data_IF_848279850471
#
_entry.id   IF_848279850471
#
_cell.length_a   1.000
_cell.length_b   1.000
_cell.length_c   1.000
_cell.angle_alpha   90.00
_cell.angle_beta   90.00
_cell.angle_gamma   90.00
#
_symmetry.space_group_name_H-M   'P 1'
#
loop_
_entity.id
_entity.type
_entity.pdbx_description
1 polymer ?
#
# COMPACT_ATOMS: atom_id res chain seq x y z
N UNK A 1 -17.52 38.48 19.55
CA UNK A 1 -17.70 37.06 18.81
C UNK A 1 -18.48 36.51 18.97
N UNK A 2 -18.71 35.96 17.38
CA UNK A 2 -20.16 35.54 16.70
C UNK A 2 -20.86 34.04 17.74
N UNK A 3 -21.43 34.28 18.66
CA UNK A 3 -22.19 33.00 19.52
C UNK A 3 -22.30 31.78 18.09
N UNK A 4 -21.30 30.54 18.18
CA UNK A 4 -21.56 29.80 17.30
C UNK A 4 -22.18 28.53 18.38
N UNK A 5 -23.36 28.15 17.96
CA UNK A 5 -23.96 27.16 18.34
C UNK A 5 -23.75 25.71 17.82
N UNK A 6 -23.30 24.55 18.26
CA UNK A 6 -23.69 23.45 17.49
C UNK A 6 -25.03 22.21 17.97
N UNK A 7 -25.34 21.77 16.97
CA UNK A 7 -26.46 20.03 17.60
C UNK A 7 -25.74 19.45 16.73
N UNK A 8 -25.46 18.54 17.57
CA UNK A 8 -24.82 17.31 17.02
C UNK A 8 -25.51 15.84 17.79
N UNK A 9 -25.63 14.45 16.80
CA UNK A 9 -26.37 13.66 17.88
C UNK A 9 -25.16 12.23 18.53
N UNK A 10 -25.78 11.61 19.62
CA UNK A 10 -24.26 11.00 19.68
C UNK A 10 -24.83 9.72 18.83
N UNK A 11 -23.91 8.78 19.12
CA UNK A 11 -24.05 7.30 18.66
C UNK A 11 -25.20 6.47 18.87
N UNK A 12 -25.41 6.92 20.25
CA UNK A 12 -27.13 6.11 20.80
C UNK A 12 -28.42 7.42 19.99
N UNK A 13 -28.06 8.56 19.59
CA UNK A 13 -29.16 9.26 19.03
C UNK A 13 -29.63 10.20 19.82
N UNK A 14 -29.27 10.36 20.94
CA UNK A 14 -29.16 11.71 22.07
C UNK A 14 -28.90 12.85 20.95
N UNK A 15 -29.40 14.02 21.23
CA UNK A 15 -29.05 14.97 20.93
C UNK A 15 -28.65 16.05 21.75
N UNK A 16 -27.08 16.67 21.30
CA UNK A 16 -26.25 17.66 22.00
C UNK A 16 -26.32 18.74 21.41
N UNK A 17 -26.57 19.87 22.10
CA UNK A 17 -26.62 21.25 21.93
C UNK A 17 -25.84 21.81 22.95
N UNK A 18 -24.43 23.08 22.18
CA UNK A 18 -23.65 23.58 22.98
C UNK A 18 -22.79 24.93 22.11
N UNK A 19 -21.94 25.50 22.58
CA UNK A 19 -20.88 26.46 21.78
C UNK A 19 -20.02 25.54 21.29
N UNK A 20 -19.75 26.03 19.94
CA UNK A 20 -18.13 25.57 19.42
C UNK A 20 -16.97 26.51 20.31
N UNK A 21 -15.86 25.57 19.94
CA UNK A 21 -14.38 26.51 20.59
C UNK A 21 -13.82 27.10 19.38
N UNK A 22 -12.57 27.95 19.69
CA UNK A 22 -12.07 27.90 18.49
C UNK A 22 -10.89 26.50 18.27
N UNK A 23 -10.96 25.90 19.18
CA UNK A 23 -10.20 24.49 19.15
C UNK A 23 -11.50 23.45 19.15
N UNK A 24 -10.86 21.82 18.62
CA UNK A 24 -11.59 20.77 19.10
C UNK A 24 -12.52 20.73 20.51
N UNK A 25 -13.23 20.37 20.42
CA UNK A 25 -14.48 19.92 21.61
C UNK A 25 -14.58 17.92 21.66
N UNK A 26 -14.25 17.39 23.10
CA UNK A 26 -14.75 15.94 22.93
C UNK A 26 -15.73 16.59 24.15
N UNK A 27 -16.94 16.63 23.80
CA UNK A 27 -18.51 16.42 24.39
C UNK A 27 -18.79 15.10 25.02
N UNK A 28 -19.38 14.72 26.19
CA UNK A 28 -19.63 13.65 26.53
C UNK A 28 -21.30 14.27 26.63
N UNK A 29 -22.17 12.93 26.14
CA UNK A 29 -23.20 12.91 26.19
C UNK A 29 -23.66 12.70 27.49
N UNK A 30 -24.88 13.43 28.22
CA UNK A 30 -25.31 13.42 29.65
C UNK A 30 -25.90 12.22 29.36
N UNK A 31 -27.09 11.66 28.52
CA UNK A 31 -27.47 10.15 28.71
C UNK A 31 -26.88 8.70 28.85
N UNK A 32 -25.69 9.05 28.09
CA UNK A 32 -25.43 7.25 27.76
C UNK A 32 -23.63 7.57 28.05
N UNK A 33 -22.89 8.68 28.22
CA UNK A 33 -21.85 8.92 28.44
C UNK A 33 -21.07 8.90 27.60
N UNK A 34 -21.15 8.44 25.87
CA UNK A 34 -20.44 8.26 24.98
C UNK A 34 -19.97 9.71 24.56
N UNK A 35 -18.80 9.97 24.01
CA UNK A 35 -17.90 10.91 23.71
C UNK A 35 -18.33 11.37 21.99
N UNK A 36 -18.76 12.53 21.73
CA UNK A 36 -18.83 13.10 20.38
C UNK A 36 -17.61 13.87 20.09
N UNK A 37 -17.51 14.16 19.29
CA UNK A 37 -16.32 14.96 18.77
C UNK A 37 -16.59 16.14 18.03
N UNK A 38 -16.86 17.57 18.37
CA UNK A 38 -17.25 19.02 17.61
C UNK A 38 -15.96 19.00 17.13
N UNK A 39 -15.99 19.30 16.06
CA UNK A 39 -14.78 20.33 15.34
C UNK A 39 -15.05 21.77 15.63
N UNK A 40 -13.57 22.48 15.42
CA UNK A 40 -13.57 24.00 15.58
C UNK A 40 -14.66 24.53 14.43
N UNK A 41 -14.16 26.05 15.19
CA UNK A 41 -15.23 27.37 14.63
C UNK A 41 -14.52 27.48 13.09
N UNK A 42 -15.17 26.91 12.32
CA UNK A 42 -14.75 27.09 11.03
C UNK A 42 -14.78 29.15 10.58
N UNK A 43 -13.86 29.48 10.21
CA UNK A 43 -13.53 30.85 10.04
C UNK A 43 -14.14 31.22 8.45
N UNK A 44 -14.62 30.15 7.62
CA UNK A 44 -14.71 30.64 6.26
C UNK A 44 -16.38 31.33 6.65
N UNK A 45 -16.95 32.10 5.86
CA UNK A 45 -18.55 32.36 5.92
C UNK A 45 -18.95 30.98 5.61
N UNK A 46 -20.29 30.81 6.00
CA UNK A 46 -21.11 29.68 6.06
C UNK A 46 -21.55 30.05 4.46
N UNK A 47 -21.25 29.40 3.32
CA UNK A 47 -21.69 29.46 1.66
C UNK A 47 -23.00 29.28 1.99
N UNK A 48 -23.83 30.46 1.50
CA UNK A 48 -24.93 30.87 1.12
C UNK A 48 -25.77 29.75 0.77
N UNK A 49 -26.44 29.24 1.86
CA UNK A 49 -27.63 28.10 1.35
C UNK A 49 -27.34 27.96 0.12
N UNK A 50 -27.28 27.05 -0.47
CA UNK A 50 -27.05 26.40 -1.76
C UNK A 50 -28.68 26.44 -2.57
N UNK A 51 -29.18 26.93 -3.25
CA UNK A 51 -30.22 26.99 -3.92
C UNK A 51 -30.69 25.86 -4.20
N UNK A 52 -31.49 25.02 -3.52
CA UNK A 52 -31.72 23.42 -3.93
C UNK A 52 -31.91 23.34 -5.36
N UNK A 53 -30.99 23.12 -6.18
CA UNK A 53 -31.32 23.02 -7.20
C UNK A 53 -32.09 21.70 -7.48
N UNK A 54 -33.44 21.46 -7.62
CA UNK A 54 -34.18 20.72 -8.22
C UNK A 54 -33.41 19.55 -8.94
N UNK A 55 -33.00 18.92 -7.42
CA UNK A 55 -32.60 17.08 -8.51
C UNK A 55 -33.81 16.66 -8.99
N UNK A 56 -33.37 16.62 -10.57
CA UNK A 56 -34.85 16.41 -11.45
C UNK A 56 -34.86 14.49 -10.21
N UNK A 57 -35.79 14.35 -9.99
CA UNK A 57 -36.40 12.82 -9.48
C UNK A 57 -35.84 11.82 -10.20
N UNK A 58 -34.92 10.78 -10.37
CA UNK A 58 -34.40 9.61 -10.75
C UNK A 58 -35.17 8.50 -10.67
N UNK A 59 -37.03 9.15 -11.77
CA UNK A 59 -38.32 7.92 -11.55
C UNK A 59 -38.59 8.18 -12.89
N UNK A 60 -38.68 8.22 -13.89
CA UNK A 60 -39.33 8.69 -14.67
C UNK A 60 -38.53 7.71 -16.14
N UNK A 61 -38.49 6.34 -16.03
CA UNK A 61 -37.94 5.55 -17.43
C UNK A 61 -38.65 4.39 -16.70
N UNK A 62 -39.65 4.70 -17.10
CA UNK A 62 -40.90 3.09 -17.19
C UNK A 62 -41.51 3.60 -18.55
N UNK A 63 -41.49 2.64 -19.27
CA UNK A 63 -41.93 2.67 -20.72
C UNK A 63 -41.57 2.58 -22.30
N UNK A 64 -40.74 1.83 -22.21
CA UNK A 64 -40.66 1.90 -24.11
C UNK A 64 -41.36 0.56 -23.71
N UNK A 65 -42.51 0.94 -24.86
CA UNK A 65 -42.85 -0.61 -25.29
C UNK A 65 -42.31 -1.15 -26.28
N UNK A 66 -42.24 -2.21 -26.52
CA UNK A 66 -41.68 -3.21 -27.43
C UNK A 66 -42.42 -3.05 -29.20
N UNK A 67 -41.74 -2.77 -30.11
CA UNK A 67 -42.78 -2.79 -31.58
C UNK A 67 -41.17 -3.44 -32.20
N UNK A 68 -41.39 -4.75 -32.76
CA UNK A 68 -40.63 -5.49 -33.30
C UNK A 68 -40.65 -6.48 -33.66
N UNK A 69 -41.08 -6.80 -35.02
CA UNK A 69 -41.72 -8.24 -35.92
C UNK A 69 -40.92 -9.44 -35.53
N UNK A 70 -42.13 -10.52 -35.56
CA UNK A 70 -41.55 -11.81 -35.37
C UNK A 70 -41.18 -12.64 -36.44
N UNK A 71 -39.77 -12.91 -36.42
CA UNK A 71 -39.23 -13.37 -37.72
C UNK A 71 -39.20 -14.85 -37.27
N UNK A 72 -39.45 -15.57 -38.32
CA UNK A 72 -40.06 -17.03 -38.72
C UNK A 72 -38.78 -17.89 -38.42
N UNK A 73 -38.59 -19.12 -38.01
CA UNK A 73 -38.19 -19.90 -37.44
C UNK A 73 -37.84 -20.64 -38.82
N UNK A 74 -36.55 -20.60 -38.95
CA UNK A 74 -36.28 -22.21 -40.01
C UNK A 74 -35.67 -23.24 -38.95
N UNK A 75 -36.58 -24.69 -39.47
CA UNK A 75 -36.33 -25.83 -39.10
C UNK A 75 -35.69 -26.45 -38.49
N UNK A 76 -36.91 -27.51 -37.66
CA UNK A 76 -36.19 -28.91 -36.82
C UNK A 76 -34.78 -29.13 -37.31
N UNK A 77 -33.86 -29.57 -36.84
CA UNK A 77 -33.03 -30.61 -36.85
C UNK A 77 -33.42 -31.92 -36.13
N UNK A 78 -33.48 -33.03 -37.01
CA UNK A 78 -34.01 -34.17 -36.48
C UNK A 78 -33.25 -34.63 -35.30
N UNK A 79 -34.51 -35.50 -34.05
CA UNK A 79 -34.03 -35.86 -33.08
C UNK A 79 -33.22 -37.36 -32.85
N UNK A 80 -32.27 -37.64 -33.29
CA UNK A 80 -31.50 -39.09 -33.25
C UNK A 80 -29.89 -39.10 -32.85
N UNK A 81 -29.69 -40.06 -31.86
CA UNK A 81 -28.18 -40.54 -31.21
C UNK A 81 -27.81 -39.54 -29.94
N UNK A 82 -28.45 -40.02 -29.05
CA UNK A 82 -27.10 -40.72 -27.79
C UNK A 82 -27.71 -41.49 -26.71
N UNK A 83 -27.77 -42.63 -27.57
CA UNK A 83 -27.87 -43.48 -26.75
C UNK A 83 -25.85 -44.16 -26.31
N UNK A 84 -25.34 -43.97 -25.44
CA UNK A 84 -23.98 -44.46 -24.98
C UNK A 84 -23.26 -43.84 -23.93
N UNK A 85 -23.05 -43.44 -22.31
CA UNK A 85 -22.95 -43.77 -21.33
C UNK A 85 -22.71 -44.78 -20.98
N UNK A 86 -21.65 -45.36 -21.34
CA UNK A 86 -20.72 -46.43 -20.89
C UNK A 86 -20.72 -46.35 -19.44
N UNK A 87 -21.05 -47.31 -18.62
CA UNK A 87 -20.54 -47.78 -16.80
C UNK A 87 -18.75 -48.18 -16.77
N UNK A 88 -18.68 -47.11 -15.94
CA UNK A 88 -17.22 -47.45 -15.89
C UNK A 88 -17.08 -48.40 -14.57
N UNK A 89 -16.71 -49.72 -14.76
CA UNK A 89 -16.37 -50.91 -13.79
C UNK A 89 -15.66 -50.06 -12.76
N UNK A 90 -16.63 -50.32 -11.48
CA UNK A 90 -15.35 -50.31 -9.93
C UNK A 90 -14.60 -51.80 -10.04
N UNK A 91 -13.35 -51.47 -9.75
CA UNK A 91 -12.51 -52.69 -9.55
C UNK A 91 -13.08 -52.61 -7.82
N UNK A 92 -12.95 -54.02 -7.16
CA UNK A 92 -12.50 -54.78 -6.40
C UNK A 92 -11.33 -53.76 -5.66
N UNK A 93 -11.42 -53.04 -4.71
CA UNK A 93 -9.90 -53.10 -3.81
C UNK A 93 -10.43 -54.32 -2.62
N UNK A 94 -8.79 -55.27 -3.09
CA UNK A 94 -8.84 -56.20 -2.54
C UNK A 94 -8.13 -55.97 -0.70
N UNK A 95 -8.72 -57.01 0.08
CA UNK A 95 -8.57 -57.18 1.65
C UNK A 95 -6.84 -56.77 1.89
N UNK A 96 -6.85 -56.18 2.59
CA UNK A 96 -5.18 -55.99 3.51
C UNK A 96 -5.62 -56.88 4.95
N UNK A 97 -5.12 -57.77 5.29
CA UNK A 97 -5.31 -58.28 6.35
C UNK A 97 -3.73 -57.97 7.44
N UNK A 98 -4.21 -57.52 8.32
CA UNK A 98 -2.33 -56.97 9.54
C UNK A 98 -2.85 -56.29 10.86
N UNK A 99 -3.27 -56.77 11.82
CA UNK A 99 -3.47 -56.40 12.81
C UNK A 99 -2.53 -56.10 13.58
N UNK A 100 -2.63 -55.32 14.42
CA UNK A 100 -1.35 -55.17 15.70
C UNK A 100 -2.33 -54.53 16.71
N UNK A 101 -2.29 -55.24 17.73
CA UNK A 101 -2.36 -55.07 19.37
C UNK A 101 -2.48 -54.04 19.69
N UNK A 102 -3.61 -53.50 20.51
CA UNK A 102 -3.57 -53.28 21.84
C UNK A 102 -2.46 -52.11 22.72
N UNK A 103 -3.38 -50.83 22.71
CA UNK A 103 -2.46 -49.87 24.06
C UNK A 103 -3.93 -49.34 24.66
N UNK A 104 -4.04 -49.87 25.37
CA UNK A 104 -5.21 -49.70 26.93
C UNK A 104 -4.78 -47.91 26.78
N UNK A 105 -5.65 -47.00 26.91
CA UNK A 105 -4.93 -45.31 27.41
C UNK A 105 -6.04 -45.67 28.33
N UNK A 106 -5.36 -45.66 29.99
CA UNK A 106 -6.08 -45.07 31.26
C UNK A 106 -7.36 -43.64 31.16
N UNK A 107 -7.99 -44.07 31.21
CA UNK A 107 -8.90 -43.04 31.82
C UNK A 107 -9.40 -42.62 33.21
N UNK A 108 -8.49 -41.76 33.75
CA UNK A 108 -8.89 -41.75 34.89
C UNK A 108 -8.99 -39.91 35.36
N UNK A 109 -10.74 -39.51 35.41
CA UNK A 109 -11.15 -38.51 36.06
C UNK A 109 -10.58 -38.69 37.08
N UNK A 110 -10.39 -37.04 37.96
CA UNK A 110 -11.30 -36.34 37.79
C UNK A 110 -10.81 -34.64 38.59
N UNK A 111 -11.29 -33.59 38.16
CA UNK A 111 -11.44 -32.35 39.03
C UNK A 111 -9.93 -31.80 39.65
N UNK A 112 -9.74 -30.91 38.88
CA UNK A 112 -8.70 -29.52 39.06
C UNK A 112 -9.95 -28.34 39.27
N UNK A 113 -9.89 -28.12 40.40
CA UNK A 113 -10.59 -27.00 40.91
C UNK A 113 -9.94 -25.89 40.30
N UNK A 114 -10.48 -24.97 39.32
CA UNK A 114 -9.87 -24.12 38.57
C UNK A 114 -10.64 -22.57 39.64
N UNK A 115 -9.97 -22.25 40.51
CA UNK A 115 -10.38 -21.20 41.48
C UNK A 115 -10.42 -19.36 40.66
N UNK A 116 -10.99 -18.82 40.20
CA UNK A 116 -10.71 -18.02 39.60
C UNK A 116 -11.02 -16.57 40.70
N UNK A 117 -9.94 -16.22 40.66
CA UNK A 117 -9.93 -14.92 41.30
C UNK A 117 -10.64 -13.93 40.49
N UNK A 118 -11.41 -13.12 41.46
CA UNK A 118 -11.86 -11.49 41.08
C UNK A 118 -11.31 -10.63 39.97
N UNK A 119 -11.45 -10.72 39.20
CA UNK A 119 -10.38 -9.51 38.66
C UNK A 119 -10.80 -7.95 39.44
N UNK A 120 -10.37 -7.35 40.65
CA UNK A 120 -10.81 -5.84 40.81
C UNK A 120 -9.50 -5.39 41.01
N UNK A 121 -9.07 -3.91 40.47
CA UNK A 121 -7.65 -3.19 40.86
C UNK A 121 -6.51 -3.51 40.20
N UNK A 122 -6.58 -3.40 38.81
CA UNK A 122 -5.56 -2.85 38.24
C UNK A 122 -5.79 -1.20 37.50
N UNK A 123 -5.11 -0.32 38.43
CA UNK A 123 -4.88 0.98 38.64
C UNK A 123 -5.02 1.93 36.98
N UNK A 124 -6.28 2.84 37.03
CA UNK A 124 -6.23 3.65 35.84
C UNK A 124 -5.17 4.44 35.93
N UNK A 125 -4.02 4.59 36.67
CA UNK A 125 -3.04 5.51 36.21
C UNK A 125 -2.25 5.80 35.48
N UNK A 126 -1.49 4.35 34.20
CA UNK A 126 -0.55 4.74 33.48
C UNK A 126 -0.69 4.72 32.05
N UNK A 127 -1.60 4.06 31.51
CA UNK A 127 -2.21 4.20 29.83
C UNK A 127 -1.81 5.59 29.47
N UNK A 128 -2.62 6.73 30.54
CA UNK A 128 -2.45 8.33 30.29
C UNK A 128 -1.28 8.87 30.38
N UNK A 129 -0.07 8.21 30.52
CA UNK A 129 1.27 8.80 30.60
C UNK A 129 2.07 8.22 29.34
N UNK A 130 1.70 6.93 28.52
CA UNK A 130 2.18 6.69 27.23
C UNK A 130 1.76 7.51 25.83
N UNK A 131 0.20 7.45 26.25
CA UNK A 131 0.06 8.20 25.07
C UNK A 131 0.19 10.01 24.76
N UNK A 132 0.39 10.96 25.93
CA UNK A 132 1.11 11.92 25.88
C UNK A 132 2.83 12.29 25.52
N UNK A 133 3.42 11.28 25.79
CA UNK A 133 4.66 11.13 25.28
C UNK A 133 4.82 11.32 24.04
N UNK A 134 4.19 10.48 22.97
CA UNK A 134 4.02 10.25 21.62
C UNK A 134 4.02 11.75 20.93
N UNK A 135 2.36 12.16 21.23
CA UNK A 135 2.25 13.65 20.96
C UNK A 135 3.06 14.64 21.23
N UNK A 136 4.10 14.79 22.54
CA UNK A 136 4.90 15.75 22.29
C UNK A 136 6.43 15.95 21.71
N UNK A 137 6.57 14.38 21.64
CA UNK A 137 7.46 14.28 20.65
C UNK A 137 7.36 14.34 19.27
N UNK A 138 6.35 13.92 18.55
CA UNK A 138 5.65 14.57 17.28
C UNK A 138 5.80 16.22 17.00
N UNK A 139 5.23 16.56 18.59
CA UNK A 139 5.32 18.61 18.11
C UNK A 139 6.67 18.91 18.55
N UNK A 140 7.78 18.29 19.03
CA UNK A 140 8.79 18.61 19.06
C UNK A 140 9.30 18.67 17.40
N UNK A 141 9.15 17.33 16.63
CA UNK A 141 9.76 17.14 15.56
C UNK A 141 9.12 17.80 14.46
N UNK A 142 7.94 18.39 14.44
CA UNK A 142 7.73 19.11 13.76
C UNK A 142 8.49 20.61 13.95
N UNK A 143 8.28 21.08 14.84
CA UNK A 143 8.88 22.48 15.28
C UNK A 143 10.40 22.52 14.99
N UNK A 144 11.14 21.74 15.00
CA UNK A 144 12.84 21.30 14.65
C UNK A 144 12.63 21.39 12.74
N UNK A 145 11.67 20.86 12.26
CA UNK A 145 11.48 20.52 11.09
C UNK A 145 11.01 22.49 10.34
N UNK A 146 10.29 22.73 10.67
CA UNK A 146 9.78 24.05 10.64
C UNK A 146 11.14 25.35 10.61
N UNK A 147 11.41 24.62 11.91
CA UNK A 147 12.88 26.17 11.80
C UNK A 147 13.82 25.75 11.09
N UNK A 148 13.86 24.43 9.90
CA UNK A 148 15.27 23.82 9.20
C UNK A 148 14.19 24.62 8.26
N UNK A 149 13.57 24.70 7.30
CA UNK A 149 12.92 25.40 6.73
C UNK A 149 12.67 26.69 6.25
N UNK A 150 12.85 27.32 7.63
CA UNK A 150 12.92 28.90 7.84
C UNK A 150 14.90 29.26 7.68
N UNK A 151 15.53 28.47 8.10
CA UNK A 151 16.59 28.66 7.70
C UNK A 151 17.22 28.39 6.59
N UNK A 152 16.74 27.82 5.75
CA UNK A 152 16.58 27.10 4.44
C UNK A 152 16.23 28.05 3.15
N UNK A 153 15.42 29.30 3.72
CA UNK A 153 14.86 30.31 3.13
C UNK A 153 15.27 31.76 3.21
N UNK A 154 16.13 31.81 4.09
CA UNK A 154 16.71 32.84 4.72
C UNK A 154 17.93 32.91 3.74
N UNK A 155 18.41 31.52 3.87
CA UNK A 155 19.92 31.11 3.25
C UNK A 155 19.83 31.36 1.32
N UNK A 156 18.57 30.88 1.37
CA UNK A 156 18.55 31.26 -0.21
C UNK A 156 17.87 32.74 -1.04
N UNK A 157 17.34 33.71 0.52
CA UNK A 157 17.44 34.88 0.42
C UNK A 157 18.47 35.81 0.51
N UNK A 158 19.43 35.13 0.88
CA UNK A 158 20.88 35.63 1.24
C UNK A 158 21.62 35.53 -0.19
N UNK A 159 21.38 33.91 -0.77
CA UNK A 159 22.42 33.84 -1.53
C UNK A 159 21.78 34.30 -3.03
N UNK A 160 20.44 34.81 -3.03
CA UNK A 160 19.69 35.15 -4.41
C UNK A 160 20.28 37.34 -4.16
N UNK A 161 20.51 37.65 -3.24
CA UNK A 161 20.63 38.77 -2.46
C UNK A 161 21.96 39.50 -3.11
N UNK A 162 23.02 38.35 -2.52
CA UNK A 162 24.50 38.26 -3.42
C UNK A 162 24.74 38.07 -4.67
N UNK A 163 24.02 37.20 -5.04
CA UNK A 163 23.39 37.20 -6.94
C UNK A 163 23.14 38.49 -7.66
N UNK A 164 21.74 38.96 -7.06
CA UNK A 164 21.62 40.44 -7.49
C UNK A 164 22.87 41.77 -7.26
N UNK A 165 23.34 41.54 -6.24
CA UNK A 165 24.47 42.58 -6.30
C UNK A 165 25.42 42.25 -6.79
N UNK A 166 25.95 41.10 -7.28
CA UNK A 166 27.07 40.72 -8.36
C UNK A 166 26.77 41.01 -9.51
N UNK A 167 25.48 41.41 -9.82
CA UNK A 167 25.19 41.25 -11.17
C UNK A 167 24.96 43.19 -11.53
N UNK A 168 24.69 43.91 -10.35
CA UNK A 168 24.70 45.27 -10.26
C UNK A 168 26.35 45.87 -10.75
N UNK A 169 27.44 44.66 -10.04
CA UNK A 169 28.30 45.75 -10.26
C UNK A 169 29.43 45.16 -11.85
N UNK A 170 28.60 44.99 -12.53
CA UNK A 170 29.42 44.57 -14.01
C UNK A 170 28.87 45.44 -15.06
N UNK A 171 29.29 46.42 -14.55
CA UNK A 171 29.13 47.87 -15.87
C UNK A 171 30.52 48.81 -15.24
N UNK A 172 31.48 48.41 -15.30
CA UNK A 172 32.57 49.10 -15.25
C UNK A 172 33.28 48.89 -16.98
N UNK A 173 34.05 49.72 -17.29
CA UNK A 173 34.33 49.55 -19.12
C UNK A 173 35.71 49.43 -19.14
N UNK A 174 35.94 49.01 -20.03
CA UNK A 174 37.41 48.28 -20.03
C UNK A 174 38.36 49.42 -19.99
N UNK A 175 39.51 49.10 -19.24
CA UNK A 175 40.72 49.28 -18.78
C UNK A 175 41.75 48.27 -17.98
N UNK A 176 42.46 48.24 -19.37
CA UNK A 176 44.18 47.42 -19.10
C UNK A 176 43.78 45.82 -18.85
N UNK A 177 44.09 44.84 -19.37
CA UNK A 177 44.76 43.79 -19.42
C UNK A 177 45.84 43.44 -18.82
N UNK A 178 45.70 42.92 -17.65
CA UNK A 178 46.62 42.75 -16.37
C UNK A 178 47.81 41.54 -17.19
N UNK A 179 48.46 41.39 -17.51
CA UNK A 179 49.81 40.73 -17.88
C UNK A 179 49.61 39.46 -16.56
N UNK A 180 49.98 38.52 -17.22
CA UNK A 180 49.64 37.16 -16.93
C UNK A 180 50.74 36.87 -15.60
N UNK A 181 50.20 37.04 -14.36
CA UNK A 181 50.64 36.88 -12.74
C UNK A 181 50.97 35.00 -13.08
N UNK A 182 52.39 34.68 -12.73
CA UNK A 182 52.63 33.56 -12.42
C UNK A 182 51.52 33.06 -11.39
N UNK A 183 50.77 32.14 -11.48
CA UNK A 183 50.13 31.05 -10.80
C UNK A 183 50.92 30.43 -10.04
N UNK A 184 51.18 30.88 -8.41
CA UNK A 184 52.01 30.25 -7.52
C UNK A 184 51.29 29.37 -6.78
N UNK A 185 51.81 28.19 -6.98
CA UNK A 185 50.66 26.61 -6.61
C UNK A 185 50.33 27.31 -4.83
N UNK A 186 49.51 27.34 -4.83
CA UNK A 186 48.44 27.54 -3.59
C UNK A 186 48.78 26.48 -2.66
N UNK A 187 49.50 25.98 -2.41
CA UNK A 187 50.14 24.84 -1.47
C UNK A 187 49.97 25.95 0.07
N UNK A 188 48.53 26.44 0.23
CA UNK A 188 48.52 27.38 1.14
C UNK A 188 48.56 26.18 2.67
N UNK A 189 49.50 25.91 3.36
CA UNK A 189 50.35 25.27 4.14
C UNK A 189 48.91 25.52 5.52
N UNK A 190 48.21 24.07 5.37
CA UNK A 190 47.15 23.95 6.51
C UNK A 190 48.09 23.80 7.80
N UNK A 191 47.72 24.42 8.70
CA UNK A 191 48.18 24.59 9.84
C UNK A 191 48.12 23.14 10.61
N UNK A 192 49.15 22.52 11.37
CA UNK A 192 48.95 21.19 11.80
C UNK A 192 47.64 21.05 12.81
N UNK A 193 47.69 22.35 13.40
CA UNK A 193 45.90 22.12 14.25
C UNK A 193 45.07 21.97 13.78
N UNK A 194 44.92 22.08 12.33
CA UNK A 194 43.80 21.91 11.95
C UNK A 194 44.21 20.45 11.42
N UNK A 195 45.36 19.73 11.39
CA UNK A 195 44.85 18.23 10.86
C UNK A 195 45.10 17.65 11.86
N UNK A 196 45.47 17.83 13.23
CA UNK A 196 44.79 17.34 14.90
C UNK A 196 43.36 17.38 14.84
N UNK A 197 42.75 18.65 14.70
CA UNK A 197 40.99 18.62 14.66
C UNK A 197 41.07 17.55 13.91
N UNK A 198 40.88 17.65 12.39
CA UNK A 198 40.28 16.76 11.27
C UNK A 198 40.51 15.24 11.94
N UNK A 199 41.60 15.03 12.46
CA UNK A 199 41.84 13.71 13.09
C UNK A 199 40.42 13.29 14.30
N UNK A 200 41.07 14.17 15.19
CA UNK A 200 39.49 13.73 16.25
C UNK A 200 38.17 13.76 15.86
N UNK A 201 37.79 14.55 15.05
CA UNK A 201 36.73 14.52 14.07
C UNK A 201 35.99 13.43 13.26
N UNK A 202 37.17 12.74 12.96
CA UNK A 202 37.19 11.66 12.19
C UNK A 202 37.31 10.17 12.84
N UNK A 203 37.94 10.45 14.12
CA UNK A 203 37.55 9.26 14.92
C UNK A 203 36.00 9.31 15.93
N UNK A 204 35.63 10.28 16.26
CA UNK A 204 34.44 10.66 16.79
C UNK A 204 33.30 10.13 15.66
N UNK A 205 33.43 10.45 14.75
CA UNK A 205 32.41 10.14 13.96
C UNK A 205 32.68 8.67 13.10
N UNK A 206 33.54 7.75 13.98
CA UNK A 206 33.64 6.26 13.20
C UNK A 206 33.43 5.93 14.72
N UNK A 207 33.42 6.74 16.04
CA UNK A 207 32.78 5.93 17.19
C UNK A 207 31.64 5.90 16.84
N UNK A 208 31.16 6.87 17.17
CA UNK A 208 29.29 6.81 16.45
C UNK A 208 28.80 5.81 15.81
N UNK A 209 29.19 5.63 14.72
CA UNK A 209 29.52 4.71 13.02
C UNK A 209 29.15 3.63 13.83
N UNK A 210 30.02 3.47 14.71
CA UNK A 210 30.48 1.89 15.64
C UNK A 210 29.46 1.35 16.34
N UNK A 211 29.27 2.58 17.00
CA UNK A 211 28.03 2.48 18.27
C UNK A 211 26.68 2.03 17.41
N UNK A 212 26.40 2.66 16.91
CA UNK A 212 24.92 2.80 15.67
C UNK A 212 24.86 1.65 15.23
N UNK A 213 26.22 1.06 14.75
CA UNK A 213 25.94 -0.13 14.56
C UNK A 213 26.16 -1.51 15.29
N UNK A 214 26.58 -1.14 16.26
CA UNK A 214 26.70 -2.30 17.92
C UNK A 214 25.00 -2.23 17.79
N UNK A 215 24.79 -1.19 18.23
CA UNK A 215 23.25 -1.10 18.98
C UNK A 215 22.15 -1.51 17.65
N UNK A 216 22.11 -1.50 16.23
CA UNK A 216 21.71 -1.87 15.28
C UNK A 216 21.43 -3.47 15.56
N UNK A 217 22.78 -4.11 15.34
CA UNK A 217 23.43 -5.48 15.30
C UNK A 217 22.16 -6.36 16.49
N UNK A 218 22.43 -5.66 17.79
CA UNK A 218 21.56 -6.14 19.17
C UNK A 218 20.36 -6.23 19.17
N UNK A 219 19.75 -5.63 18.17
CA UNK A 219 18.05 -5.42 18.01
C UNK A 219 17.68 -6.47 17.10
N UNK A 220 18.42 -6.92 16.29
CA UNK A 220 17.86 -7.61 15.29
C UNK A 220 17.01 -8.96 15.44
N UNK A 221 17.31 -9.51 16.62
CA UNK A 221 16.68 -10.61 17.00
C UNK A 221 15.43 -10.68 17.33
N UNK A 222 15.33 -9.41 17.87
CA UNK A 222 13.63 -9.08 18.37
C UNK A 222 13.18 -8.61 17.40
N UNK A 223 13.49 -7.90 16.26
CA UNK A 223 12.86 -7.18 15.19
C UNK A 223 12.46 -8.47 14.45
N UNK A 224 13.27 -9.36 14.28
CA UNK A 224 12.64 -10.54 13.21
C UNK A 224 12.13 -11.49 13.97
N UNK A 225 11.64 -11.56 15.15
CA UNK A 225 11.05 -12.42 16.24
C UNK A 225 9.42 -11.32 16.09
N UNK A 226 9.86 -10.10 16.50
CA UNK A 226 8.18 -9.02 16.25
C UNK A 226 8.21 -9.39 15.02
N UNK A 227 8.54 -9.02 13.78
CA UNK A 227 8.43 -9.59 12.05
C UNK A 227 7.29 -10.61 12.25
N UNK A 228 7.82 -11.91 12.82
CA UNK A 228 7.32 -12.95 12.32
C UNK A 228 6.11 -13.32 13.29
N UNK A 229 5.89 -13.11 14.63
CA UNK A 229 4.86 -13.02 15.38
C UNK A 229 3.59 -12.12 14.79
N UNK A 230 4.17 -10.43 14.83
CA UNK A 230 3.17 -9.56 14.81
C UNK A 230 2.97 -8.95 13.14
N UNK A 231 4.05 -9.06 12.89
CA UNK A 231 4.15 -8.62 11.38
C UNK A 231 3.71 -9.62 10.79
N UNK A 232 3.70 -10.66 10.37
CA UNK A 232 2.94 -11.77 9.67
C UNK A 232 1.23 -12.02 10.32
N UNK A 233 1.17 -11.53 11.53
CA UNK A 233 -0.57 -11.83 12.02
C UNK A 233 -1.23 -10.83 11.66
N UNK A 234 -0.29 -9.43 11.52
CA UNK A 234 -0.94 -8.12 10.76
C UNK A 234 -1.32 -8.15 9.62
N UNK A 235 -0.12 -9.04 8.73
CA UNK A 235 -0.69 -9.34 7.32
C UNK A 235 -1.84 -9.93 7.18
N UNK A 236 -2.13 -11.07 7.59
CA UNK A 236 -2.91 -12.08 7.48
C UNK A 236 -4.73 -11.21 7.94
N UNK A 237 -4.02 -10.47 9.10
CA UNK A 237 -4.88 -9.39 9.56
C UNK A 237 -6.02 -8.76 8.49
N UNK A 238 -5.16 -8.00 7.57
CA UNK A 238 -5.51 -7.00 6.92
C UNK A 238 -4.89 -5.55 7.38
N UNK A 239 -3.93 -5.53 8.46
CA UNK A 239 -3.26 -4.21 8.61
C UNK A 239 -2.36 -4.04 8.48
N UNK A 240 -2.63 -3.97 6.85
CA UNK A 240 -1.36 -3.68 5.95
C UNK A 240 -0.49 -2.53 5.62
N UNK A 241 -0.72 -1.92 6.65
CA UNK A 241 0.55 -0.56 6.72
C UNK A 241 1.45 -0.94 8.18
N UNK A 242 0.59 -1.52 9.21
CA UNK A 242 1.88 -2.00 10.13
C UNK A 242 2.57 -2.60 9.81
N UNK A 243 1.67 -4.25 9.23
CA UNK A 243 2.44 -5.25 8.49
C UNK A 243 3.94 -4.72 7.64
N UNK A 244 3.53 -3.81 6.78
CA UNK A 244 4.14 -3.08 5.70
C UNK A 244 5.57 -2.27 6.99
N UNK A 245 5.19 -1.68 7.39
CA UNK A 245 6.40 -1.26 8.32
C UNK A 245 7.38 -2.22 9.31
N UNK A 246 6.60 -3.22 10.01
CA UNK A 246 7.24 -4.21 10.67
C UNK A 246 8.51 -5.25 9.75
N UNK A 247 7.65 -5.50 8.98
CA UNK A 247 7.95 -6.78 7.85
C UNK A 247 9.04 -5.83 7.05
N UNK A 248 9.39 -5.15 6.36
CA UNK A 248 10.56 -4.13 6.04
C UNK A 248 11.41 -3.63 6.94
N UNK A 249 11.27 -3.54 8.15
CA UNK A 249 12.31 -3.20 9.16
C UNK A 249 12.90 -4.72 9.44
N UNK A 250 12.27 -5.90 9.30
CA UNK A 250 13.13 -7.40 9.56
C UNK A 250 13.38 -7.52 8.04
N UNK A 251 13.35 -7.23 7.23
CA UNK A 251 13.46 -7.68 5.53
C UNK A 251 15.29 -6.55 5.42
N UNK A 252 14.93 -5.45 5.66
CA UNK A 252 16.31 -4.79 6.20
C UNK A 252 17.27 -5.11 6.88
N UNK A 253 16.99 -5.50 8.22
CA UNK A 253 17.43 -6.33 8.97
C UNK A 253 18.32 -7.59 8.36
N UNK A 254 17.50 -8.61 7.42
CA UNK A 254 18.14 -9.40 7.09
C UNK A 254 19.26 -9.25 6.02
N UNK A 255 18.89 -7.77 5.28
CA UNK A 255 19.65 -7.79 3.95
C UNK A 255 21.13 -7.14 4.71
N UNK A 256 20.94 -6.42 6.09
CA UNK A 256 22.36 -5.87 6.17
C UNK A 256 23.43 -7.08 7.34
N UNK A 257 22.29 -8.53 7.43
CA UNK A 257 23.22 -9.36 7.83
C UNK A 257 23.88 -9.95 6.85
N UNK A 258 23.04 -9.83 5.36
CA UNK A 258 23.64 -10.76 4.46
C UNK A 258 23.22 -12.21 4.53
N UNK A 259 22.00 -12.37 5.39
CA UNK A 259 21.20 -13.90 5.48
C UNK A 259 20.56 -14.43 4.40
N UNK A 260 20.61 -15.59 4.27
CA UNK A 260 19.72 -15.81 3.16
C UNK A 260 19.16 -17.38 3.49
N UNK A 261 18.53 -17.02 4.89
CA UNK A 261 17.80 -18.51 5.10
C UNK A 261 16.29 -18.70 4.81
N UNK A 262 15.80 -19.36 4.89
CA UNK A 262 14.15 -19.75 4.17
C UNK A 262 13.47 -18.38 5.03
N UNK A 263 13.72 -18.29 5.97
CA UNK A 263 13.14 -17.49 7.27
C UNK A 263 12.78 -16.08 6.60
N UNK A 264 14.40 -15.92 6.17
CA UNK A 264 14.98 -14.17 5.10
C UNK A 264 13.89 -14.03 4.32
N UNK A 265 13.86 -15.20 3.29
CA UNK A 265 13.09 -15.44 2.17
C UNK A 265 11.60 -15.04 2.31
N UNK A 266 10.91 -15.64 3.32
CA UNK A 266 9.84 -15.87 3.68
C UNK A 266 9.24 -14.10 4.07
N UNK A 267 10.09 -13.49 5.09
CA UNK A 267 9.69 -12.33 5.88
C UNK A 267 9.97 -11.28 4.13
N UNK A 268 11.21 -11.25 3.60
CA UNK A 268 11.45 -10.27 2.18
C UNK A 268 10.28 -10.28 1.47
N UNK A 269 9.59 -11.84 1.13
CA UNK A 269 8.23 -12.31 0.41
C UNK A 269 7.08 -11.42 0.73
N UNK A 270 6.95 -11.57 2.34
CA UNK A 270 5.82 -11.20 3.11
C UNK A 270 6.10 -9.67 3.01
N UNK A 271 7.20 -9.18 3.39
CA UNK A 271 7.65 -7.76 3.13
C UNK A 271 6.87 -6.55 2.00
N UNK A 272 7.25 -7.21 0.87
CA UNK A 272 6.93 -7.23 -0.56
C UNK A 272 5.35 -7.14 -0.71
N UNK A 273 5.17 -8.60 -0.19
CA UNK A 273 3.41 -8.69 -0.29
C UNK A 273 2.76 -7.41 0.72
N UNK A 274 2.78 -7.58 1.71
CA UNK A 274 2.26 -6.01 2.46
C UNK A 274 2.55 -4.63 1.96
N UNK A 275 3.96 -4.51 0.94
CA UNK A 275 4.26 -3.26 0.43
C UNK A 275 3.36 -3.27 -0.87
N UNK A 276 3.01 -4.04 -1.55
CA UNK A 276 1.39 -3.67 -2.34
C UNK A 276 1.11 -3.74 -2.10
N UNK A 277 -0.52 -4.25 -1.04
CA UNK A 277 -1.80 -4.44 -0.39
C UNK A 277 -1.73 -3.23 0.84
N UNK A 278 -0.56 -2.31 1.10
CA UNK A 278 -0.96 -1.30 1.64
C UNK A 278 -0.73 0.10 1.19
N UNK A 279 -0.18 -0.10 -0.62
CA UNK A 279 -0.20 1.01 -1.44
C UNK A 279 -1.09 0.57 -2.76
N UNK A 280 -2.41 0.18 -2.19
CA UNK A 280 -3.09 -0.65 -3.00
C UNK A 280 -3.99 0.97 -3.78
N UNK A 281 -4.21 0.98 -5.07
CA UNK A 281 -5.17 1.60 -5.84
C UNK A 281 -6.49 1.73 -5.45
N UNK A 282 -6.58 3.29 -4.91
CA UNK A 282 -8.02 3.32 -4.08
C UNK A 282 -9.47 3.45 -4.98
N UNK A 283 -8.84 3.41 -6.45
CA UNK A 283 -10.15 3.36 -7.60
C UNK A 283 -9.68 2.70 -8.92
N UNK A 284 -11.10 2.31 -9.46
CA UNK A 284 -11.34 1.19 -10.79
C UNK A 284 -10.03 1.91 -11.71
N UNK A 285 -9.24 0.36 -12.32
CA UNK A 285 -8.23 0.88 -13.32
C UNK A 285 -8.88 1.76 -14.65
N UNK A 286 -10.58 1.58 -15.17
CA UNK A 286 -11.20 2.17 -16.07
C UNK A 286 -11.20 3.69 -15.77
N UNK A 287 -11.41 4.18 -14.62
CA UNK A 287 -11.49 5.77 -13.82
C UNK A 287 -10.36 6.00 -14.28
N UNK A 288 -9.19 5.18 -13.74
CA UNK A 288 -7.77 6.20 -13.72
C UNK A 288 -7.57 6.56 -15.04
N UNK A 289 -7.96 5.22 -16.01
CA UNK A 289 -7.44 5.52 -17.51
C UNK A 289 -8.57 6.36 -18.25
N UNK A 290 -10.11 6.54 -18.10
CA UNK A 290 -10.88 7.84 -18.27
C UNK A 290 -10.39 9.33 -17.91
N UNK A 291 -10.10 9.38 -16.63
CA UNK A 291 -9.10 10.50 -15.94
C UNK A 291 -8.02 11.30 -16.91
N UNK A 292 -7.41 10.26 -16.98
CA UNK A 292 -5.94 10.51 -17.50
C UNK A 292 -6.23 10.85 -18.96
N UNK A 293 -7.31 9.98 -19.79
CA UNK A 293 -7.88 10.54 -21.04
C UNK A 293 -8.26 12.24 -20.99
N UNK A 294 -8.57 12.53 -19.78
CA UNK A 294 -9.40 13.68 -20.07
C UNK A 294 -8.35 14.35 -20.48
N UNK A 295 -6.87 14.75 -20.34
CA UNK A 295 -6.38 15.69 -20.99
C UNK A 295 -5.06 15.81 -19.78
N UNK A 296 -4.45 16.77 -20.02
CA UNK A 296 -3.25 17.01 -19.44
C UNK A 296 -3.37 17.20 -17.51
N UNK A 297 -4.83 17.90 -16.88
CA UNK A 297 -5.25 17.83 -15.72
C UNK A 297 -5.44 16.74 -15.25
N UNK A 298 -5.68 15.40 -15.92
CA UNK A 298 -5.81 13.94 -15.52
C UNK A 298 -4.46 13.29 -15.68
N UNK A 299 -3.70 13.67 -16.51
CA UNK A 299 -2.27 12.99 -16.46
C UNK A 299 -1.33 14.00 -15.47
N UNK A 300 -2.09 14.58 -14.67
CA UNK A 300 -1.34 15.20 -13.21
C UNK A 300 -1.95 14.89 -12.65
N UNK A 301 -3.23 14.38 -12.23
CA UNK A 301 -3.84 13.57 -11.59
C UNK A 301 -3.38 12.13 -11.05
N UNK A 302 -3.20 11.59 -12.20
CA UNK A 302 -2.35 10.23 -12.23
C UNK A 302 -1.07 10.48 -11.57
N UNK A 303 -0.55 11.30 -12.20
CA UNK A 303 1.07 11.88 -11.19
C UNK A 303 1.36 11.94 -9.72
N UNK A 304 0.09 12.76 -9.68
CA UNK A 304 0.03 12.74 -7.99
C UNK A 304 -0.64 11.81 -6.78
N UNK A 305 -1.59 10.78 -7.74
CA UNK A 305 -2.32 9.84 -6.81
C UNK A 305 -2.21 8.50 -7.31
N UNK A 306 -1.89 8.44 -8.33
CA UNK A 306 -2.14 6.81 -8.82
C UNK A 306 -0.68 6.72 -9.15
N UNK A 307 0.17 7.31 -9.93
CA UNK A 307 1.56 6.77 -10.18
C UNK A 307 2.34 6.08 -8.61
N UNK A 308 2.85 5.09 -8.32
CA UNK A 308 3.32 3.88 -7.71
C UNK A 308 2.57 3.55 -6.58
N UNK A 309 1.22 3.56 -6.88
CA UNK A 309 -0.09 2.72 -6.03
C UNK A 309 0.21 1.10 -7.02
N UNK A 310 -0.24 0.40 -6.17
CA UNK A 310 -0.01 -1.33 -6.52
C UNK A 310 -1.75 -1.91 -6.83
N UNK A 311 -1.43 -2.56 -8.02
CA UNK A 311 -2.88 -3.19 -8.46
C UNK A 311 -2.49 -4.92 -8.06
N UNK A 312 -3.51 -5.28 -8.03
CA UNK A 312 -3.25 -6.50 -7.64
C UNK A 312 -3.97 -7.69 -8.90
N UNK A 313 -3.64 -8.67 -9.71
CA UNK A 313 -4.13 -9.25 -10.85
C UNK A 313 -4.28 -10.52 -10.99
N UNK A 314 -5.23 -11.16 -11.20
CA UNK A 314 -4.84 -12.25 -11.59
C UNK A 314 -4.53 -12.16 -13.12
N UNK A 315 -3.96 -13.14 -14.11
CA UNK A 315 -4.11 -13.26 -14.88
C UNK A 315 -3.48 -14.40 -15.50
N UNK A 316 -3.95 -15.03 -16.79
CA UNK A 316 -3.52 -16.21 -17.73
C UNK A 316 -2.43 -15.93 -18.26
N UNK A 317 -1.41 -16.45 -18.37
CA UNK A 317 -0.53 -16.62 -19.55
C UNK A 317 -0.67 -16.86 -20.61
N UNK A 318 -1.14 -15.98 -21.66
CA UNK A 318 -1.13 -16.25 -22.89
C UNK A 318 0.21 -15.86 -23.94
N UNK A 319 1.18 -15.55 -23.59
CA UNK A 319 2.73 -15.97 -24.47
C UNK A 319 4.05 -16.17 -23.87
N UNK A 320 4.66 -16.49 -24.30
CA UNK A 320 6.08 -16.41 -23.42
C UNK A 320 7.41 -16.22 -24.37
N UNK A 321 8.15 -15.93 -23.83
CA UNK A 321 9.92 -15.84 -24.58
C UNK A 321 10.08 -16.39 -25.77
N UNK A 322 9.86 -17.96 -25.25
CA UNK A 322 9.88 -19.18 -26.21
C UNK A 322 9.84 -18.96 -27.82
N UNK A 323 8.46 -17.86 -27.65
CA UNK A 323 7.49 -17.65 -29.15
C UNK A 323 7.93 -16.65 -30.17
N UNK A 324 9.30 -16.03 -29.20
CA UNK A 324 9.92 -14.68 -29.92
C UNK A 324 9.25 -13.23 -29.79
N UNK A 325 8.11 -13.17 -28.56
CA UNK A 325 7.76 -12.13 -28.01
C UNK A 325 8.19 -11.81 -26.72
N UNK A 326 8.11 -10.77 -25.78
CA UNK A 326 7.56 -10.69 -24.52
C UNK A 326 6.88 -11.72 -23.83
N UNK A 327 6.42 -12.44 -22.47
CA UNK A 327 5.24 -12.59 -21.53
C UNK A 327 4.35 -11.52 -21.89
N UNK A 328 2.83 -12.34 -22.58
CA UNK A 328 1.60 -11.37 -22.30
C UNK A 328 0.71 -12.26 -21.59
N UNK A 329 0.14 -10.70 -21.03
CA UNK A 329 -1.13 -11.67 -20.02
C UNK A 329 -2.66 -11.51 -20.34
N UNK A 330 -3.67 -12.36 -19.85
CA UNK A 330 -4.96 -12.19 -20.73
C UNK A 330 -5.31 -11.14 -19.41
N UNK A 331 -5.11 -10.24 -19.62
CA UNK A 331 -5.71 -9.44 -18.62
C UNK A 331 -6.30 -7.60 -19.67
N UNK A 332 -7.92 -7.92 -19.04
CA UNK A 332 -8.54 -6.59 -20.33
C UNK A 332 -9.18 -5.68 -19.09
N UNK A 333 -8.87 -4.52 -19.47
CA UNK A 333 -10.26 -3.55 -18.24
C UNK A 333 -10.85 -3.02 -19.58
N UNK A 334 -12.04 -2.97 -19.42
CA UNK A 334 -13.35 -2.20 -20.36
C UNK A 334 -13.07 -0.30 -19.81
N UNK A 335 -12.62 -0.18 -20.92
CA UNK A 335 -12.37 1.53 -20.54
C UNK A 335 -14.14 2.61 -20.58
N UNK A 336 -14.26 3.71 -20.23
CA UNK A 336 -15.29 4.45 -20.43
C UNK A 336 -16.98 4.24 -19.94
N UNK A 337 -17.97 4.69 -19.76
CA UNK A 337 -19.43 4.71 -19.23
C UNK A 337 -19.76 3.89 -20.41
N UNK A 338 -20.96 3.24 -20.51
CA UNK A 338 -22.11 2.52 -21.25
C UNK A 338 -22.00 0.82 -22.38
N UNK A 339 -22.71 0.36 -22.86
CA UNK A 339 -22.41 -0.97 -23.05
C UNK A 339 -21.59 -1.03 -24.90
N UNK A 340 -21.11 -0.73 -25.00
CA UNK A 340 -20.63 -0.21 -26.35
C UNK A 340 -19.49 -1.32 -26.20
N UNK A 341 -19.37 -2.30 -27.42
CA UNK A 341 -18.49 -2.73 -27.96
C UNK A 341 -17.06 -2.78 -28.51
N UNK A 342 -17.27 -0.88 -28.87
CA UNK A 342 -16.13 -0.47 -29.53
C UNK A 342 -15.07 0.36 -28.43
N UNK A 343 -15.41 -0.20 -27.48
CA UNK A 343 -14.18 0.37 -26.17
C UNK A 343 -12.59 -0.17 -26.10
N UNK A 344 -12.07 1.21 -26.64
CA UNK A 344 -10.86 1.02 -26.01
C UNK A 344 -10.36 -0.41 -25.20
N UNK A 345 -9.40 -1.37 -25.60
CA UNK A 345 -8.97 -1.89 -24.40
C UNK A 345 -7.94 -1.66 -23.89
N UNK A 346 -7.72 -1.95 -22.33
CA UNK A 346 -6.98 -1.38 -21.54
C UNK A 346 -5.76 -2.89 -21.66
N UNK A 347 -4.55 -2.85 -21.80
CA UNK A 347 -3.16 -4.10 -22.02
C UNK A 347 -2.57 -3.59 -21.03
N UNK A 348 -2.04 -4.77 -20.32
CA UNK A 348 -1.14 -4.31 -19.14
C UNK A 348 0.12 -4.67 -19.84
N UNK A 349 1.63 -3.54 -19.98
CA UNK A 349 2.36 -3.89 -20.25
C UNK A 349 3.36 -4.64 -19.79
N UNK A 350 3.26 -5.95 -19.27
CA UNK A 350 4.59 -6.75 -18.50
C UNK A 350 5.98 -7.24 -18.96
N UNK A 351 6.48 -6.73 -20.34
CA UNK A 351 7.30 -7.26 -20.94
C UNK A 351 8.98 -6.88 -20.42
N UNK A 352 8.42 -5.27 -19.39
CA UNK A 352 9.67 -5.35 -18.50
C UNK A 352 9.79 -5.76 -17.32
N UNK A 353 9.22 -6.67 -16.91
CA UNK A 353 8.51 -7.09 -15.58
C UNK A 353 9.59 -8.35 -15.25
N UNK A 354 10.23 -7.60 -14.25
CA UNK A 354 11.68 -8.08 -13.56
C UNK A 354 11.29 -9.94 -13.17
N UNK A 355 9.78 -10.10 -12.36
CA UNK A 355 9.07 -10.62 -11.68
C UNK A 355 9.50 -12.28 -12.55
N UNK A 356 8.82 -12.08 -13.97
CA UNK A 356 7.91 -13.09 -14.80
C UNK A 356 9.52 -13.70 -15.39
N UNK A 357 10.52 -12.74 -15.69
CA UNK A 357 12.00 -12.53 -16.40
C UNK A 357 12.74 -14.18 -14.87
N UNK A 358 12.37 -13.86 -14.00
CA UNK A 358 12.83 -14.81 -12.84
C UNK A 358 11.83 -16.33 -12.93
N UNK A 359 10.63 -15.74 -12.34
CA UNK A 359 9.49 -17.13 -12.42
C UNK A 359 9.66 -17.83 -13.64
N UNK A 360 9.05 -17.44 -14.94
CA UNK A 360 9.36 -18.64 -15.87
C UNK A 360 7.95 -18.90 -16.05
N UNK A 361 6.62 -18.39 -15.96
CA UNK A 361 5.48 -19.05 -15.53
C UNK A 361 5.29 -20.20 -17.54
N UNK A 362 4.30 -20.99 -16.99
CA UNK A 362 3.90 -21.88 -18.35
C UNK A 362 3.25 -21.54 -19.51
N UNK A 363 2.89 -21.21 -20.30
CA UNK A 363 1.68 -20.80 -21.41
C UNK A 363 0.00 -21.82 -20.56
N UNK A 364 -0.59 -20.78 -20.26
CA UNK A 364 -2.38 -21.22 -19.98
C UNK A 364 -1.81 -21.18 -18.29
N UNK A 365 -0.56 -20.79 -17.57
CA UNK A 365 -0.98 -20.84 -16.50
C UNK A 365 -1.31 -19.49 -15.78
N UNK A 366 -2.66 -19.72 -14.70
CA UNK A 366 -3.10 -18.43 -13.90
C UNK A 366 -2.05 -17.90 -12.71
N UNK A 367 -1.63 -16.69 -12.69
CA UNK A 367 -0.92 -16.26 -11.35
C UNK A 367 -1.91 -15.10 -11.11
N UNK A 368 -0.93 -14.96 -9.72
CA UNK A 368 -1.66 -13.60 -9.02
C UNK A 368 -0.78 -12.89 -8.75
N UNK A 369 -0.20 -11.46 -9.26
CA UNK A 369 0.97 -10.91 -9.14
C UNK A 369 -0.16 -9.42 -8.45
N UNK A 370 0.87 -8.54 -7.64
CA UNK A 370 1.18 -7.47 -7.13
C UNK A 370 1.70 -6.40 -7.82
N UNK A 371 2.18 -5.89 -8.32
CA UNK A 371 2.44 -4.57 -9.43
C UNK A 371 2.34 -2.98 -9.12
N UNK A 372 3.18 -2.25 -9.48
CA UNK A 372 3.21 -0.70 -9.16
C UNK A 372 2.91 -0.39 -10.84
N UNK A 373 1.79 0.63 -10.95
CA UNK A 373 1.63 1.75 -11.96
C UNK A 373 2.81 2.74 -11.83
N UNK A 374 3.47 2.61 -13.09
CA UNK A 374 4.02 3.77 -13.58
C UNK A 374 3.96 4.83 -14.52
N UNK A 375 3.30 4.78 -15.53
CA UNK A 375 3.07 5.17 -16.52
C UNK A 375 1.36 4.44 -17.25
N UNK A 376 0.14 5.46 -18.02
CA UNK A 376 -0.31 5.23 -19.02
C UNK A 376 -0.30 5.80 -20.48
N UNK A 377 -0.40 4.66 -21.35
CA UNK A 377 0.20 5.18 -22.87
C UNK A 377 -0.74 4.76 -23.74
N UNK A 378 -1.78 5.83 -24.48
CA UNK A 378 -2.50 5.01 -25.91
C UNK A 378 -1.71 4.88 -26.80
N UNK A 379 -1.47 3.84 -27.25
CA UNK A 379 -0.64 3.36 -28.71
C UNK A 379 -2.16 2.80 -29.28
N UNK A 380 -2.35 3.04 -30.88
CA UNK A 380 -3.08 2.24 -31.69
C UNK A 380 -4.52 1.38 -31.31
N UNK A 381 -4.89 2.83 -30.83
CA UNK A 381 -6.33 2.91 -29.81
C UNK A 381 -6.83 2.00 -28.70
N UNK A 382 -5.53 1.36 -28.13
CA UNK A 382 -5.32 0.43 -26.73
C UNK A 382 -4.66 1.52 -25.52
N UNK A 383 -5.26 1.21 -24.83
CA UNK A 383 -4.13 1.61 -23.57
C UNK A 383 -3.26 0.96 -22.91
N UNK A 384 -2.27 1.53 -23.32
CA UNK A 384 -0.83 0.54 -22.55
C UNK A 384 -1.00 0.99 -20.96
N UNK A 385 -1.35 0.24 -19.78
CA UNK A 385 -0.83 0.16 -18.88
C UNK A 385 0.39 0.00 -18.19
N UNK A 386 1.72 1.01 -18.00
CA UNK A 386 2.72 0.65 -17.97
C UNK A 386 3.46 0.08 -16.34
N UNK A 387 3.88 -0.49 -15.98
CA UNK A 387 4.23 -1.52 -14.97
C UNK A 387 5.30 -0.89 -14.63
N UNK A 388 5.63 -0.76 -12.89
CA UNK A 388 7.16 -0.77 -12.32
C UNK A 388 8.24 -2.07 -12.52
N UNK A 389 9.08 -2.06 -13.27
CA UNK A 389 10.10 -3.06 -13.89
C UNK A 389 10.18 -4.15 -12.76
N UNK A 390 10.86 -3.43 -11.57
CA UNK A 390 11.18 -3.94 -10.28
C UNK A 390 9.96 -4.23 -8.82
N UNK A 391 8.88 -3.68 -9.01
CA UNK A 391 7.63 -4.16 -8.68
C UNK A 391 6.93 -4.83 -8.36
N UNK A 392 7.07 -5.70 -8.99
CA UNK A 392 6.06 -7.23 -9.08
C UNK A 392 6.63 -8.08 -8.26
N UNK A 393 5.77 -8.80 -7.96
CA UNK A 393 5.35 -9.71 -6.56
C UNK A 393 4.72 -10.62 -6.92
N UNK A 394 4.91 -12.08 -6.72
CA UNK A 394 4.12 -12.67 -6.80
C UNK A 394 3.48 -13.12 -5.50
N UNK A 395 1.61 -12.83 -5.06
CA UNK A 395 0.94 -13.10 -4.15
C UNK A 395 0.78 -14.64 -3.47
N UNK A 396 1.46 -14.89 -2.35
CA UNK A 396 0.96 -16.46 -2.24
C UNK A 396 0.21 -16.18 -0.41
N UNK A 397 0.19 -14.95 -0.01
CA UNK A 397 -1.01 -14.86 1.50
C UNK A 397 -1.89 -14.63 1.05
N UNK A 398 -2.99 -16.07 0.38
CA UNK A 398 -4.70 -15.77 0.90
C UNK A 398 -5.02 -15.32 1.49
N UNK A 399 -4.60 -15.22 3.05
CA UNK A 399 -5.58 -14.68 3.82
C UNK A 399 -5.76 -13.40 3.81
N UNK A 400 -4.16 -13.02 3.80
CA UNK A 400 -4.44 -11.28 3.14
C UNK A 400 -5.04 -10.79 2.14
N UNK A 401 -5.58 -11.36 0.66
CA UNK A 401 -5.93 -11.13 0.10
C UNK A 401 -7.49 -11.43 0.34
N UNK A 402 -7.93 -12.24 1.25
CA UNK A 402 -9.28 -12.84 1.77
C UNK A 402 -9.90 -11.39 2.62
N UNK A 403 -8.82 -10.78 3.27
CA UNK A 403 -9.21 -9.49 4.26
C UNK A 403 -9.84 -8.20 3.49
N UNK A 404 -9.21 -8.30 1.76
CA UNK A 404 -9.79 -6.93 1.07
C UNK A 404 -10.91 -7.75 0.36
N UNK A 405 -11.11 -8.52 0.67
CA UNK A 405 -12.65 -9.35 -0.07
C UNK A 405 -11.89 -9.58 -1.71
N UNK A 406 -10.82 -9.95 -1.93
CA UNK A 406 -10.52 -10.76 -2.94
C UNK A 406 -11.40 -12.25 -2.92
N UNK A 407 -12.03 -12.47 -3.92
CA UNK A 407 -12.14 -14.10 -4.16
C UNK A 407 -11.23 -14.81 -4.19
N UNK A 408 -11.08 -15.52 -2.93
CA UNK A 408 -10.64 -16.65 -2.66
C UNK A 408 -11.19 -18.04 -3.81
N UNK A 409 -10.26 -18.02 -4.90
CA UNK A 409 -10.89 -19.05 -5.82
C UNK A 409 -10.92 -20.55 -4.74
N UNK A 410 -11.41 -21.63 -4.57
CA UNK A 410 -11.61 -22.81 -4.14
C UNK A 410 -10.15 -23.70 -4.53
N UNK A 411 -9.12 -23.46 -5.16
CA UNK A 411 -8.09 -23.80 -5.63
C UNK A 411 -6.90 -23.62 -4.40
N UNK A 412 -7.54 -22.44 -3.66
CA UNK A 412 -6.36 -22.13 -2.30
C UNK A 412 -6.39 -23.33 -1.34
N UNK A 413 -8.13 -24.23 -1.79
CA UNK A 413 -8.55 -24.93 -0.29
C UNK A 413 -8.25 -26.63 -0.62
N UNK A 414 -7.88 -26.78 -1.62
CA UNK A 414 -7.10 -27.58 -2.11
C UNK A 414 -6.01 -28.55 -2.17
N UNK A 415 -4.84 -27.83 -1.70
CA UNK A 415 -3.84 -27.64 -1.23
C UNK A 415 -3.23 -27.86 -0.04
N UNK A 416 -4.22 -27.17 0.65
CA UNK A 416 -3.77 -26.76 2.04
C UNK A 416 -4.16 -28.34 3.27
N UNK A 417 -4.95 -28.94 2.29
CA UNK A 417 -5.23 -30.44 3.41
C UNK A 417 -4.31 -31.55 3.07
N UNK A 418 -3.29 -31.81 1.84
CA UNK A 418 -2.80 -32.66 2.11
C UNK A 418 -1.33 -32.51 2.96
N UNK A 419 -0.99 -31.45 3.69
CA UNK A 419 0.18 -31.30 4.53
C UNK A 419 0.27 -30.97 5.57
N UNK A 420 -0.54 -31.98 5.86
CA UNK A 420 -1.26 -31.86 7.94
C UNK A 420 -0.31 -32.95 8.01
N UNK A 421 0.65 -33.29 8.77
CA UNK A 421 1.06 -34.97 9.44
C UNK A 421 0.37 -35.85 10.06
#
# INVERSE_FOLDING_TARGET
MADMRFEARCPSGHELTGHRTETFQAVRCRECGEGVFVGPTSWLPVPPAAAVYDLIPLGAIRDVAPAGKPRKSPASVDDESMQGFGSIPLKDSEAVPGGVSGAKLPVDDPAAKFEVKPARELADGDFQKMIGKDADRQASEARDQARERQLQETRRKEEAARKAAALQNTDEPDEIEPEPQPRVPLYRRVSPKVWVGLGVALIIAMTIRGQIRQNYRDRIPEIVKKARTEGLASLDAGRFDEAKQILNDAASAFDYLRENSDEAKEIRQAAREASILADLVGRPLDEIIDRFAAGEAGKADFRNLDKGRSLVVEARVTATPDQGGGYDLDFRVPVGPGPNPARPLGKLDVKNLELLANLRPNLGETILIGVRLSDLELADGVWWIRLDPKSGVLMTRWAALGSIGWPVTERAAGDTEADKP
#
